data_IF_264545443246
#
_entry.id   IF_264545443246
#
_cell.length_a   1.000
_cell.length_b   1.000
_cell.length_c   1.000
_cell.angle_alpha   90.00
_cell.angle_beta   90.00
_cell.angle_gamma   90.00
#
_symmetry.space_group_name_H-M   'P 1'
#
loop_
_entity.id
_entity.type
_entity.pdbx_description
1 polymer ?
#
# COMPACT_ATOMS: atom_id res chain seq x y z
N UNK A 1 -7.69 5.80 6.76
CA UNK A 1 -8.00 6.94 5.90
C UNK A 1 -7.94 6.83 4.53
N UNK A 2 -8.95 7.48 3.96
CA UNK A 2 -9.17 6.78 2.73
C UNK A 2 -8.11 7.75 1.09
N UNK A 3 -8.29 6.61 0.21
CA UNK A 3 -7.19 7.05 -0.74
C UNK A 3 -7.07 8.93 -1.25
N UNK A 4 -8.21 9.24 -1.05
CA UNK A 4 -8.32 10.43 -1.45
C UNK A 4 -7.47 11.03 -0.74
N UNK A 5 -7.77 10.92 0.14
CA UNK A 5 -7.42 12.53 1.43
C UNK A 5 -5.96 11.92 1.98
N UNK A 6 -4.60 10.86 1.22
CA UNK A 6 -3.70 10.52 1.77
C UNK A 6 -3.23 10.80 0.34
N UNK A 7 -3.64 10.57 -1.41
CA UNK A 7 -3.09 11.10 -2.46
C UNK A 7 -3.20 12.96 -1.99
N UNK A 8 -4.00 13.55 -1.58
CA UNK A 8 -3.88 14.71 -1.32
C UNK A 8 -2.99 15.70 -0.35
N UNK A 9 -3.01 14.64 0.61
CA UNK A 9 -1.90 14.81 1.43
C UNK A 9 -0.45 15.38 1.02
N UNK A 10 -0.10 13.69 0.51
CA UNK A 10 1.13 13.99 -0.52
C UNK A 10 1.42 14.08 -1.62
N UNK A 11 0.37 14.51 -2.56
CA UNK A 11 0.21 15.68 -3.30
C UNK A 11 0.95 16.80 -3.04
N UNK A 12 0.74 17.30 -1.80
CA UNK A 12 1.75 18.64 -1.13
C UNK A 12 3.28 18.68 -1.45
N UNK A 13 3.93 17.78 -1.30
CA UNK A 13 5.17 17.29 -1.13
C UNK A 13 5.66 16.69 -2.43
N UNK A 14 4.83 15.57 -3.26
CA UNK A 14 5.58 14.71 -4.15
C UNK A 14 4.88 14.49 -5.42
N UNK A 15 5.32 14.60 -6.43
CA UNK A 15 4.16 13.84 -7.65
C UNK A 15 3.96 12.87 -7.46
N UNK A 16 2.64 12.79 -6.84
CA UNK A 16 1.64 11.28 -6.53
C UNK A 16 0.63 11.09 -7.18
N UNK A 17 0.60 9.73 -8.22
CA UNK A 17 -0.30 9.22 -8.82
C UNK A 17 -0.91 7.65 -8.24
N UNK A 18 -1.97 7.69 -8.74
CA UNK A 18 -2.89 6.09 -8.32
C UNK A 18 -2.35 5.33 -9.66
N UNK A 19 -1.78 4.13 -8.99
CA UNK A 19 -1.60 2.96 -10.02
C UNK A 19 -2.99 2.49 -10.61
N UNK A 20 -2.71 2.21 -12.41
CA UNK A 20 -3.99 2.29 -13.41
C UNK A 20 -4.53 1.06 -12.77
N UNK A 21 -3.73 0.08 -12.58
CA UNK A 21 -4.08 -1.78 -12.08
C UNK A 21 -4.32 -2.27 -10.92
N UNK A 22 -3.56 -1.53 -9.78
CA UNK A 22 -3.83 -2.10 -8.43
C UNK A 22 -4.44 -0.54 -7.76
N UNK A 23 -5.69 -0.84 -7.60
CA UNK A 23 -6.85 -0.49 -6.84
C UNK A 23 -5.98 -0.18 -5.13
N UNK A 24 -5.75 1.61 -4.73
CA UNK A 24 -5.45 1.83 -3.37
C UNK A 24 -4.02 1.76 -3.40
N UNK A 25 -3.16 1.45 -4.89
CA UNK A 25 -1.49 1.82 -4.81
C UNK A 25 -1.44 3.31 -5.16
N UNK A 26 -0.49 3.89 -4.74
CA UNK A 26 0.22 5.07 -5.04
C UNK A 26 1.42 4.82 -5.70
N UNK A 27 1.35 5.66 -6.55
CA UNK A 27 2.66 6.04 -7.41
C UNK A 27 3.50 7.22 -6.83
N UNK A 28 5.12 7.22 -6.03
CA UNK A 28 5.71 8.34 -6.22
C UNK A 28 7.23 7.90 -6.82
N UNK A 29 7.51 9.43 -7.25
CA UNK A 29 8.52 9.81 -7.72
C UNK A 29 9.66 8.51 -7.31
N UNK A 30 11.25 8.51 -7.64
CA UNK A 30 12.50 7.52 -7.82
C UNK A 30 12.98 8.58 -6.86
N UNK A 31 13.85 8.21 -5.73
CA UNK A 31 13.92 9.29 -4.46
C UNK A 31 13.70 9.67 -3.41
N UNK A 32 11.76 9.75 -3.41
CA UNK A 32 10.99 10.09 -2.35
C UNK A 32 11.47 9.42 -0.97
N UNK A 33 11.79 10.21 -0.13
CA UNK A 33 11.96 9.38 1.17
C UNK A 33 10.35 10.17 2.03
N UNK A 34 10.25 8.84 2.64
CA UNK A 34 9.01 9.09 3.09
C UNK A 34 8.92 8.37 4.77
N UNK A 35 10.49 7.72 4.96
CA UNK A 35 10.49 7.43 6.45
C UNK A 35 10.46 8.32 7.72
N UNK A 36 10.32 9.15 7.19
CA UNK A 36 10.01 10.16 8.22
C UNK A 36 8.46 10.90 8.44
N UNK A 37 7.75 10.50 7.20
CA UNK A 37 6.44 11.03 7.08
C UNK A 37 5.35 10.62 8.13
N UNK A 38 4.44 11.53 8.42
CA UNK A 38 3.35 11.31 9.71
C UNK A 38 2.84 10.33 9.50
N UNK A 39 2.03 10.16 8.13
CA UNK A 39 1.38 8.69 7.61
C UNK A 39 2.53 7.52 7.14
N UNK A 40 3.57 7.95 7.21
CA UNK A 40 4.11 6.12 7.50
C UNK A 40 4.19 5.54 9.20
N UNK A 41 4.49 6.61 9.92
CA UNK A 41 4.93 6.92 11.27
C UNK A 41 3.46 6.11 11.87
N UNK A 42 1.93 6.65 11.67
CA UNK A 42 1.11 6.57 12.51
C UNK A 42 0.66 4.95 11.57
N UNK A 43 1.24 4.18 10.35
CA UNK A 43 0.55 3.36 9.84
C UNK A 43 -0.75 3.93 8.57
N UNK A 44 -0.75 4.86 8.65
CA UNK A 44 -1.69 4.97 7.65
C UNK A 44 -1.67 4.67 5.88
N UNK A 45 0.00 4.43 5.73
CA UNK A 45 0.30 4.25 4.63
C UNK A 45 1.90 3.40 4.97
N UNK A 46 1.97 2.45 4.34
CA UNK A 46 2.81 1.45 3.96
C UNK A 46 4.11 1.46 2.69
N UNK A 47 5.03 1.35 2.51
CA UNK A 47 6.10 1.28 1.78
C UNK A 47 5.85 -0.03 1.60
N UNK A 48 5.51 -0.77 -0.24
CA UNK A 48 5.27 -2.36 -0.70
C UNK A 48 5.81 -2.14 -2.47
N UNK A 49 6.28 -3.18 -2.85
CA UNK A 49 6.56 -2.77 -3.97
C UNK A 49 5.42 -3.53 -5.17
N UNK A 50 5.04 -2.96 -6.21
CA UNK A 50 3.79 -3.42 -7.39
C UNK A 50 3.70 -4.60 -7.33
N UNK A 51 4.96 -5.37 -7.93
CA UNK A 51 4.57 -6.97 -7.82
C UNK A 51 3.96 -7.50 -6.44
N UNK A 52 4.38 -6.80 -5.63
CA UNK A 52 3.20 -7.71 -4.64
C UNK A 52 2.21 -7.37 -3.68
N UNK A 53 1.94 -5.69 -4.24
CA UNK A 53 0.44 -5.07 -4.31
C UNK A 53 -0.31 -5.99 -5.05
N UNK A 54 0.07 -6.84 -6.47
CA UNK A 54 -0.90 -7.07 -7.47
C UNK A 54 -0.84 -8.86 -7.09
N UNK A 55 -0.67 -9.29 -6.26
CA UNK A 55 -0.83 -10.43 -6.05
C UNK A 55 -2.11 -10.45 -4.45
N UNK A 56 -1.77 -9.66 -3.99
CA UNK A 56 -3.32 -9.31 -2.90
C UNK A 56 -4.08 -8.99 -3.66
N UNK A 57 -3.91 -8.11 -5.01
CA UNK A 57 -5.33 -7.65 -5.43
C UNK A 57 -6.01 -8.66 -5.98
N UNK A 58 -4.98 -9.75 -7.18
CA UNK A 58 -5.45 -10.70 -7.70
C UNK A 58 -5.90 -11.78 -6.92
N UNK A 59 -5.78 -11.86 -5.79
CA UNK A 59 -6.42 -13.07 -4.47
C UNK A 59 -7.49 -12.64 -3.80
N UNK A 60 -8.45 -11.13 -4.29
CA UNK A 60 -9.52 -10.51 -3.70
C UNK A 60 -9.92 -11.44 -2.19
N UNK A 61 -9.16 -11.41 -1.24
CA UNK A 61 -9.42 -12.08 -0.19
C UNK A 61 -10.96 -11.77 0.36
N UNK A 62 -11.76 -12.08 1.31
CA UNK A 62 -13.16 -11.88 1.68
C UNK A 62 -12.64 -11.69 2.76
N UNK A 63 -14.02 -10.77 3.62
CA UNK A 63 -14.01 -11.04 5.08
C UNK A 63 -14.23 -12.65 5.70
N UNK A 64 -13.57 -13.47 6.70
CA UNK A 64 -14.10 -14.24 7.07
C UNK A 64 -13.11 -15.52 6.35
N UNK A 65 -12.16 -15.37 5.39
CA UNK A 65 -11.13 -16.36 4.93
C UNK A 65 -10.25 -16.35 5.90
N UNK A 66 -9.93 -17.81 5.82
CA UNK A 66 -8.48 -18.00 6.54
C UNK A 66 -7.23 -18.05 5.49
N UNK A 67 -6.50 -17.41 5.34
CA UNK A 67 -5.27 -17.04 4.28
C UNK A 67 -4.04 -17.38 5.33
N UNK A 68 -3.51 -17.67 4.25
CA UNK A 68 -1.25 -17.89 4.77
C UNK A 68 -0.77 -17.48 4.05
N UNK A 69 0.10 -16.67 4.46
CA UNK A 69 1.30 -15.99 3.47
C UNK A 69 2.72 -17.09 4.29
N UNK A 70 2.79 -18.09 3.41
CA UNK A 70 4.28 -18.86 3.55
C UNK A 70 5.40 -17.91 3.25
N UNK A 71 5.37 -16.80 2.83
CA UNK A 71 6.12 -16.35 2.47
C UNK A 71 6.74 -14.22 3.34
N UNK A 72 6.07 -14.89 4.61
CA UNK A 72 5.07 -13.11 5.23
C UNK A 72 6.85 -12.58 5.83
N UNK A 73 8.00 -12.89 5.76
CA UNK A 73 9.14 -11.92 5.91
C UNK A 73 9.66 -11.10 4.68
N UNK A 74 9.24 -9.66 5.02
CA UNK A 74 9.35 -9.06 6.26
C UNK A 74 7.82 -8.84 6.89
N UNK A 75 6.85 -8.66 6.20
CA UNK A 75 5.19 -8.88 6.18
C UNK A 75 4.30 -8.23 6.37
N UNK A 76 4.84 -7.01 4.85
CA UNK A 76 4.02 -6.27 4.39
C UNK A 76 2.56 -6.97 3.49
N UNK A 77 2.53 -8.33 2.81
CA UNK A 77 1.79 -8.96 1.87
C UNK A 77 1.21 -9.44 3.01
N UNK A 78 1.16 -9.82 4.00
CA UNK A 78 -0.04 -10.03 5.30
C UNK A 78 -0.55 -9.08 5.99
N UNK A 79 0.28 -8.06 6.04
CA UNK A 79 -0.69 -6.58 6.26
C UNK A 79 -1.43 -6.43 5.20
N UNK A 80 -0.88 -6.61 4.07
CA UNK A 80 -2.08 -5.90 2.74
C UNK A 80 -3.34 -7.12 2.88
N UNK A 81 -2.94 -8.34 3.08
CA UNK A 81 -4.08 -9.39 2.88
C UNK A 81 -5.12 -9.19 4.01
N UNK A 82 -5.00 -8.78 5.10
CA UNK A 82 -5.59 -8.54 6.30
C UNK A 82 -6.64 -7.15 6.29
N UNK A 83 -5.74 -6.26 5.45
CA UNK A 83 -6.03 -5.33 5.02
C UNK A 83 -7.70 -4.68 4.16
N UNK A 84 -7.19 -5.98 3.48
CA UNK A 84 -8.22 -5.82 2.36
C UNK A 84 -9.39 -7.15 3.05
N UNK A 85 -9.48 -7.59 3.64
CA UNK A 85 -10.71 -8.55 4.18
C UNK A 85 -11.17 -7.96 5.16
N UNK A 86 -10.48 -6.77 6.15
CA UNK A 86 -11.38 -5.84 6.57
C UNK A 86 -11.98 -4.79 5.92
N UNK A 87 -11.39 -4.72 4.80
CA UNK A 87 -12.10 -3.38 4.13
C UNK A 87 -11.33 -1.56 4.17
N UNK A 88 -10.65 -2.16 4.33
CA UNK A 88 -9.78 -1.03 5.33
C UNK A 88 -8.03 -0.60 4.16
N UNK A 89 -8.00 0.00 3.35
CA UNK A 89 -6.18 -0.28 3.02
C UNK A 89 -6.02 0.49 1.98
N UNK A 90 -4.44 1.47 2.42
CA UNK A 90 -3.91 2.24 1.11
C UNK A 90 -2.66 1.73 1.52
N UNK A 91 -1.91 1.40 0.23
CA UNK A 91 -0.41 0.60 -0.24
C UNK A 91 0.34 2.20 -1.20
N UNK A 92 1.38 2.26 -0.33
CA UNK A 92 2.54 2.76 -1.26
C UNK A 92 3.27 2.92 -1.97
N UNK A 93 3.99 2.47 -3.15
CA UNK A 93 4.90 2.08 -4.12
C UNK A 93 5.87 3.11 -3.97
N UNK A 94 6.93 2.69 -3.87
CA UNK A 94 8.26 3.02 -3.89
C UNK A 94 9.06 2.88 -5.57
N UNK A 95 8.82 2.90 -5.83
CA UNK A 95 10.39 3.56 -7.23
C UNK A 95 11.96 3.07 -6.68
N UNK A 96 12.54 2.32 -6.19
CA UNK A 96 14.07 2.07 -5.86
C UNK A 96 14.39 1.29 -7.16
N UNK A 97 14.31 2.09 -8.28
CA UNK A 97 15.29 1.87 -9.53
C UNK A 97 15.56 3.34 -10.11
#
# INVERSE_FOLDING_TARGET
MDVDTALLELKKQFQVQNDDLVPHLLVLPPGSDLHDHPLIKDGSIFMQGKASSMVAAALAPKPGWEVLDACSAPGNKTVHLAALMRGEYLSLRYFAL
#
